data_IF_576428211287
#
_entry.id   IF_576428211287
#
_cell.length_a   1.000
_cell.length_b   1.000
_cell.length_c   1.000
_cell.angle_alpha   90.00
_cell.angle_beta   90.00
_cell.angle_gamma   90.00
#
_symmetry.space_group_name_H-M   'P 1'
#
loop_
_entity.id
_entity.type
_entity.pdbx_description
1 polymer ?
#
# COMPACT_ATOMS: atom_id res chain seq x y z
N UNK A 1 -22.61 -3.29 5.65
CA UNK A 1 -21.11 -2.82 6.33
C UNK A 1 -19.86 -3.67 5.51
N UNK A 2 -18.51 -2.56 5.62
CA UNK A 2 -17.97 -3.16 4.63
C UNK A 2 -16.95 -4.63 5.57
N UNK A 3 -16.52 -5.59 5.09
CA UNK A 3 -15.81 -6.58 5.76
C UNK A 3 -14.14 -6.92 5.55
N UNK A 4 -14.08 -5.87 3.78
CA UNK A 4 -12.94 -6.04 3.72
C UNK A 4 -12.51 -5.45 2.73
N UNK A 5 -11.77 -4.01 3.33
CA UNK A 5 -11.40 -3.10 2.11
C UNK A 5 -9.93 -3.34 1.55
N UNK A 6 -9.77 -2.87 0.65
CA UNK A 6 -8.30 -2.88 -0.05
C UNK A 6 -8.28 -1.56 -0.44
N UNK A 7 -7.24 -0.73 -0.24
CA UNK A 7 -6.84 0.25 -0.45
C UNK A 7 -5.64 0.49 -1.01
N UNK A 8 -5.43 0.73 -2.42
CA UNK A 8 -4.28 1.62 -3.08
C UNK A 8 -3.73 2.83 -2.29
N UNK A 9 -2.80 2.67 -2.02
CA UNK A 9 -1.49 4.09 -1.85
C UNK A 9 -0.37 4.29 -2.82
N UNK A 10 -0.06 5.35 -3.38
CA UNK A 10 1.21 5.82 -3.89
C UNK A 10 1.82 6.87 -3.52
N UNK A 11 2.03 7.01 -2.14
CA UNK A 11 2.60 7.96 -1.04
C UNK A 11 2.40 9.58 -1.03
N UNK A 12 1.44 9.80 -2.33
CA UNK A 12 0.89 10.95 -2.40
C UNK A 12 0.23 11.66 -1.09
N UNK A 13 0.36 12.98 -0.52
CA UNK A 13 -1.06 13.30 0.25
C UNK A 13 -2.16 13.12 0.22
N UNK A 14 -2.72 12.84 -0.81
CA UNK A 14 -4.29 11.99 -1.06
C UNK A 14 -4.10 10.79 -0.47
N UNK A 15 -3.28 9.75 -0.89
CA UNK A 15 -3.52 8.35 -0.45
C UNK A 15 -3.13 8.89 1.19
N UNK A 16 -2.10 9.52 1.25
CA UNK A 16 -2.39 9.24 2.95
C UNK A 16 -3.64 9.76 3.55
N UNK A 17 -4.30 10.83 2.80
CA UNK A 17 -6.12 10.99 3.31
C UNK A 17 -6.78 10.34 3.60
N UNK A 18 -6.49 9.46 2.12
CA UNK A 18 -7.43 8.04 1.89
C UNK A 18 -7.26 6.84 3.04
N UNK A 19 -5.84 6.82 3.35
CA UNK A 19 -5.76 5.91 4.50
C UNK A 19 -6.26 6.05 5.92
N UNK A 20 -6.04 7.40 6.01
CA UNK A 20 -7.02 7.45 7.14
C UNK A 20 -8.75 7.21 7.44
N UNK A 21 -9.25 7.61 6.11
CA UNK A 21 -10.02 7.52 5.90
C UNK A 21 -10.71 6.14 6.39
N UNK A 22 -10.15 5.00 5.65
CA UNK A 22 -10.26 3.70 5.64
C UNK A 22 -9.97 3.06 6.55
N UNK A 23 -8.84 3.93 7.09
CA UNK A 23 -8.40 2.88 8.53
C UNK A 23 -10.11 3.64 9.41
N UNK A 24 -10.63 4.67 9.62
CA UNK A 24 -11.75 5.17 10.11
C UNK A 24 -12.86 3.94 9.84
N UNK A 25 -13.17 3.83 8.33
CA UNK A 25 -14.19 2.81 7.98
C UNK A 25 -14.26 1.29 8.36
N UNK A 26 -13.26 0.66 8.49
CA UNK A 26 -12.52 -0.51 9.23
C UNK A 26 -12.76 -0.42 10.65
N UNK A 27 -12.18 0.74 11.11
CA UNK A 27 -12.87 0.35 12.77
C UNK A 27 -14.12 0.20 12.97
N UNK A 28 -14.78 1.18 12.45
CA UNK A 28 -16.27 0.98 12.33
C UNK A 28 -16.90 0.16 12.35
N UNK A 29 -16.35 -0.74 10.99
CA UNK A 29 -17.13 -1.62 10.47
C UNK A 29 -16.87 -2.95 10.89
N UNK A 30 -15.33 -3.26 11.97
CA UNK A 30 -14.95 -4.26 12.38
C UNK A 30 -14.18 -5.26 11.25
N UNK A 31 -14.09 -4.26 10.21
CA UNK A 31 -13.65 -4.65 8.86
C UNK A 31 -11.85 -4.89 9.13
N UNK A 32 -11.55 -5.39 7.77
CA UNK A 32 -9.83 -5.53 7.59
C UNK A 32 -9.56 -4.78 6.40
N UNK A 33 -8.48 -4.12 6.89
CA UNK A 33 -7.91 -2.88 6.16
C UNK A 33 -6.89 -3.85 5.49
N UNK A 34 -6.81 -3.72 3.88
CA UNK A 34 -5.29 -4.32 3.14
C UNK A 34 -4.88 -3.46 2.41
N UNK A 35 -3.20 -2.76 2.47
CA UNK A 35 -3.16 -1.59 1.67
C UNK A 35 -2.44 -2.62 0.50
N UNK A 36 -2.28 -1.66 -0.56
CA UNK A 36 -1.51 -1.82 -1.80
C UNK A 36 -0.58 -1.18 -2.07
N UNK A 37 0.87 -1.32 -2.64
CA UNK A 37 1.40 0.07 -3.77
C UNK A 37 1.68 -0.66 -4.77
N UNK A 38 1.21 -0.42 -6.46
CA UNK A 38 1.55 -1.04 -7.41
C UNK A 38 3.30 -0.30 -6.99
N UNK A 39 3.89 -0.87 -7.89
CA UNK A 39 5.53 -0.21 -8.19
C UNK A 39 5.69 -1.05 -10.19
N UNK A 40 6.34 -0.20 -11.04
CA UNK A 40 6.81 -0.70 -11.74
C UNK A 40 7.55 -2.42 -11.67
N UNK A 41 7.30 -2.82 -12.76
CA UNK A 41 7.96 -3.83 -12.74
C UNK A 41 9.51 -4.21 -12.84
N UNK A 42 10.55 -4.59 -11.76
CA UNK A 42 11.58 -4.50 -11.13
C UNK A 42 12.43 -6.00 -12.30
N UNK A 43 14.02 -5.83 -12.84
CA UNK A 43 14.25 -6.63 -13.77
C UNK A 43 14.49 -7.77 -13.02
N UNK A 44 14.30 -9.30 -13.02
CA UNK A 44 13.83 -10.22 -12.51
C UNK A 44 15.14 -10.69 -12.18
N UNK A 45 16.49 -10.40 -12.69
CA UNK A 45 17.90 -10.60 -12.40
C UNK A 45 18.02 -10.05 -10.96
N UNK A 46 17.62 -9.28 -9.89
CA UNK A 46 18.13 -8.61 -9.42
C UNK A 46 18.15 -9.38 -8.32
N UNK A 47 17.36 -9.92 -8.48
CA UNK A 47 17.31 -11.04 -6.73
C UNK A 47 17.39 -10.21 -5.25
N UNK A 48 17.63 -11.06 -3.96
CA UNK A 48 17.85 -9.99 -2.82
C UNK A 48 19.06 -10.15 -2.81
N UNK A 49 19.57 -8.81 -2.45
CA UNK A 49 18.80 -8.32 -1.26
C UNK A 49 18.58 -6.73 -1.93
N UNK A 50 18.86 -6.85 -3.75
CA UNK A 50 19.15 -5.59 -4.42
C UNK A 50 17.69 -5.30 -4.60
N UNK A 51 16.47 -6.14 -4.96
CA UNK A 51 15.24 -5.99 -5.16
C UNK A 51 14.76 -5.19 -4.13
N UNK A 52 14.50 -5.59 -2.92
CA UNK A 52 14.06 -4.93 -1.69
C UNK A 52 14.84 -3.43 -1.92
N UNK A 53 15.87 -3.29 -1.62
CA UNK A 53 16.59 -2.09 -2.13
C UNK A 53 16.34 -1.35 -3.27
N UNK A 54 15.86 -1.81 -3.95
CA UNK A 54 15.40 -0.90 -5.40
C UNK A 54 13.46 -0.76 -5.23
N UNK A 55 13.25 -1.32 -4.63
CA UNK A 55 11.50 -1.13 -3.72
C UNK A 55 11.51 -0.21 -3.06
N UNK A 56 12.37 0.00 -2.20
CA UNK A 56 12.56 1.27 -1.04
C UNK A 56 12.96 2.31 -1.29
N UNK A 57 13.53 2.52 -2.81
CA UNK A 57 14.41 3.65 -2.98
C UNK A 57 13.36 4.38 -4.18
N UNK A 58 12.37 3.69 -4.31
CA UNK A 58 11.45 4.35 -5.09
C UNK A 58 9.32 4.58 -4.35
N UNK A 59 9.54 3.74 -3.10
CA UNK A 59 8.49 3.90 -2.01
C UNK A 59 8.78 4.95 -1.29
N UNK A 60 10.02 5.15 -1.10
CA UNK A 60 10.40 6.61 0.08
C UNK A 60 9.97 7.83 -0.85
#
# INVERSE_FOLDING_TARGET
MFANILLAVDGSDHSLKAAKSAGDLARLSGGTLRTITAYEELPIYLGEPNLSKAIAERTE
#
